data_IF_257491737887
#
_entry.id   IF_257491737887
#
_cell.length_a   1.000
_cell.length_b   1.000
_cell.length_c   1.000
_cell.angle_alpha   90.00
_cell.angle_beta   90.00
_cell.angle_gamma   90.00
#
_symmetry.space_group_name_H-M   'P 1'
#
loop_
_entity.id
_entity.type
_entity.pdbx_description
1 polymer ?
#
# COMPACT_ATOMS: atom_id res chain seq x y z
N UNK A 1 4.48 9.65 -3.94
CA UNK A 1 5.12 9.89 -2.91
C UNK A 1 4.08 8.83 -1.99
N UNK A 2 4.65 8.37 -0.96
CA UNK A 2 3.94 7.84 0.24
C UNK A 2 3.23 8.63 0.65
N UNK A 3 2.91 9.74 0.77
CA UNK A 3 2.09 10.96 1.08
C UNK A 3 0.75 10.63 0.38
N UNK A 4 0.80 10.18 -0.94
CA UNK A 4 0.17 10.29 -1.97
C UNK A 4 -0.63 8.53 -1.59
N UNK A 5 0.09 7.93 -1.59
CA UNK A 5 -0.18 6.31 -1.42
C UNK A 5 -1.30 6.86 -0.54
N UNK A 6 -0.94 7.47 1.06
CA UNK A 6 -1.68 6.85 2.24
C UNK A 6 -2.94 7.79 2.04
N UNK A 7 -3.29 8.77 1.01
CA UNK A 7 -4.45 9.58 1.08
C UNK A 7 -5.29 8.76 -0.22
N UNK A 8 -4.96 7.89 -0.46
CA UNK A 8 -5.61 7.36 -1.80
C UNK A 8 -6.56 6.30 -0.79
N UNK A 9 -5.74 5.01 -0.30
CA UNK A 9 -5.58 4.27 0.51
C UNK A 9 -7.02 4.72 1.15
N UNK A 10 -6.93 5.79 1.69
CA UNK A 10 -7.97 6.49 3.03
C UNK A 10 -8.78 6.56 2.22
N UNK A 11 -8.93 7.25 1.07
CA UNK A 11 -10.22 7.17 0.23
C UNK A 11 -10.91 6.30 -0.36
N UNK A 12 -10.23 5.18 -0.57
CA UNK A 12 -10.71 3.66 -0.62
C UNK A 12 -11.66 3.59 0.42
N UNK A 13 -10.76 3.68 1.30
CA UNK A 13 -11.28 3.09 3.23
C UNK A 13 -12.86 3.97 3.16
N UNK A 14 -13.37 5.25 3.18
CA UNK A 14 -14.46 5.88 2.84
C UNK A 14 -15.48 5.45 2.16
N UNK A 15 -15.02 4.78 0.70
CA UNK A 15 -15.42 4.59 0.03
C UNK A 15 -16.61 2.87 0.04
N UNK A 16 -15.60 2.40 0.87
CA UNK A 16 -15.92 1.36 2.27
C UNK A 16 -16.56 1.72 3.04
N UNK A 17 -17.17 2.75 3.48
CA UNK A 17 -17.70 3.24 4.63
C UNK A 17 -17.38 3.39 5.91
N UNK A 18 -16.06 3.30 5.84
CA UNK A 18 -15.40 4.32 6.81
C UNK A 18 -15.36 5.35 7.34
N UNK A 19 -15.46 5.97 8.11
CA UNK A 19 -14.82 7.64 8.42
C UNK A 19 -13.80 7.60 8.18
N UNK A 20 -13.56 9.22 7.85
CA UNK A 20 -11.94 9.60 7.35
C UNK A 20 -11.24 9.13 8.54
N UNK A 21 -11.53 9.52 9.74
CA UNK A 21 -10.43 9.20 10.55
C UNK A 21 -10.28 7.57 11.07
N UNK A 22 -11.37 6.64 10.52
CA UNK A 22 -10.70 5.21 11.29
C UNK A 22 -10.13 4.68 9.92
N UNK A 23 -10.45 5.58 8.68
CA UNK A 23 -9.71 5.33 7.30
C UNK A 23 -8.22 5.57 7.82
N UNK A 24 -8.19 6.16 7.99
CA UNK A 24 -6.66 6.78 8.48
C UNK A 24 -5.83 5.94 9.80
N UNK A 25 -6.36 5.70 10.40
CA UNK A 25 -5.75 5.23 11.85
C UNK A 25 -5.19 3.44 11.02
N UNK A 26 -6.32 2.60 10.20
CA UNK A 26 -6.04 1.82 9.48
C UNK A 26 -4.99 1.77 8.17
N UNK A 27 -4.34 2.74 7.42
CA UNK A 27 -3.83 2.62 6.68
C UNK A 27 -2.45 3.24 7.46
N UNK A 28 -2.49 4.20 8.24
CA UNK A 28 -1.36 4.13 8.74
C UNK A 28 -0.74 2.77 9.70
N UNK A 29 -1.80 2.01 10.53
CA UNK A 29 -1.60 0.78 10.73
C UNK A 29 -1.02 0.00 10.31
N UNK A 30 -1.61 -0.34 9.00
CA UNK A 30 -0.91 -1.49 7.80
C UNK A 30 0.73 -0.94 7.49
N UNK A 31 0.86 0.30 7.14
CA UNK A 31 1.92 0.45 6.92
C UNK A 31 3.10 0.25 7.73
N UNK A 32 2.62 0.96 9.05
CA UNK A 32 3.51 0.44 10.30
C UNK A 32 4.08 -1.52 10.51
N UNK A 33 3.12 -2.09 10.55
CA UNK A 33 3.09 -3.37 10.29
C UNK A 33 3.94 -3.98 8.99
N UNK A 34 3.90 -2.93 7.93
CA UNK A 34 4.26 -3.73 6.97
C UNK A 34 6.13 -3.55 7.31
N UNK A 35 6.31 -1.83 7.94
CA UNK A 35 7.82 -1.61 7.89
C UNK A 35 8.47 -2.54 9.13
N UNK A 36 7.68 -2.64 9.94
CA UNK A 36 8.23 -3.26 10.78
C UNK A 36 8.42 -4.89 10.63
N UNK A 37 7.51 -5.13 9.85
CA UNK A 37 7.67 -6.60 9.66
C UNK A 37 9.35 -7.08 8.27
N UNK A 38 9.38 -5.90 7.41
CA UNK A 38 10.50 -5.84 6.68
C UNK A 38 11.91 -5.64 7.71
N UNK A 39 11.66 -4.84 8.47
CA UNK A 39 12.83 -4.51 9.00
C UNK A 39 13.02 -5.76 10.17
N UNK A 40 12.33 -6.44 10.94
CA UNK A 40 12.41 -7.25 11.79
C UNK A 40 12.82 -8.65 11.05
N UNK A 41 12.64 -8.70 9.84
CA UNK A 41 12.72 -10.31 9.39
C UNK A 41 13.94 -10.28 7.92
N UNK A 42 13.91 -8.90 7.67
CA UNK A 42 15.12 -8.60 6.49
C UNK A 42 14.64 -9.16 4.55
N UNK A 43 13.43 -9.77 5.05
CA UNK A 43 12.41 -10.52 3.93
C UNK A 43 12.36 -9.31 2.80
N UNK A 44 12.70 -9.95 1.44
CA UNK A 44 11.89 -8.94 -0.18
C UNK A 44 10.60 -9.01 0.41
N UNK A 45 10.15 -7.69 -0.10
CA UNK A 45 8.63 -7.28 0.11
C UNK A 45 7.27 -8.29 -0.99
N UNK A 46 7.61 -9.09 -1.57
CA UNK A 46 6.90 -9.84 -2.37
C UNK A 46 6.69 -11.05 -1.40
N UNK A 47 7.83 -11.32 -0.53
CA UNK A 47 7.26 -12.44 0.51
C UNK A 47 6.54 -11.94 1.37
N UNK A 48 7.31 -11.07 2.32
CA UNK A 48 5.65 -10.26 2.65
C UNK A 48 4.55 -10.04 2.34
N UNK A 49 4.16 -9.58 1.16
CA UNK A 49 3.05 -9.46 0.46
C UNK A 49 2.27 -11.23 0.29
N UNK A 50 2.39 -12.13 0.18
CA UNK A 50 2.27 -13.59 0.27
C UNK A 50 2.16 -13.98 1.22
N UNK A 51 2.84 -13.67 2.42
CA UNK A 51 2.35 -14.11 4.17
C UNK A 51 1.31 -13.19 4.56
N UNK A 52 0.88 -11.79 4.39
CA UNK A 52 0.48 -11.28 4.59
C UNK A 52 -0.95 -10.82 4.19
N UNK A 53 -1.20 -11.44 2.98
CA UNK A 53 -2.24 -10.80 2.07
C UNK A 53 -3.61 -11.04 2.57
N UNK A 54 -3.59 -12.35 3.18
CA UNK A 54 -4.90 -12.45 3.80
C UNK A 54 -5.24 -11.80 5.37
N UNK A 55 -4.00 -11.76 5.94
CA UNK A 55 -4.13 -10.95 7.55
C UNK A 55 -4.10 -9.35 7.38
N UNK A 56 -3.70 -9.04 5.80
CA UNK A 56 -3.40 -7.37 6.11
C UNK A 56 -4.45 -6.29 5.72
N UNK A 57 -5.66 -7.28 5.04
CA UNK A 57 -6.59 -6.70 4.46
C UNK A 57 -6.73 -5.99 3.06
N UNK A 58 -5.70 -5.90 2.17
CA UNK A 58 -5.90 -6.19 1.24
C UNK A 58 -5.28 -7.64 0.45
N UNK A 59 -6.25 -8.34 -0.18
CA UNK A 59 -6.31 -9.68 -0.79
C UNK A 59 -5.55 -9.44 -2.30
N UNK A 60 -4.90 -10.53 -2.36
CA UNK A 60 -4.40 -11.16 -3.84
C UNK A 60 -5.67 -10.20 -5.32
N UNK A 61 -6.69 -10.36 -4.76
CA UNK A 61 -7.59 -9.78 -5.80
C UNK A 61 -7.69 -8.09 -5.73
N UNK A 62 -7.00 -7.60 -5.00
CA UNK A 62 -7.19 -6.32 -5.03
C UNK A 62 -5.78 -5.95 -5.10
N UNK A 63 -4.62 -6.75 -4.93
CA UNK A 63 -3.40 -6.21 -5.44
C UNK A 63 -3.26 -6.78 -7.15
N UNK A 64 -4.07 -7.52 -7.82
CA UNK A 64 -4.24 -7.83 -9.38
C UNK A 64 -4.96 -6.38 -9.65
N UNK A 65 -6.15 -6.18 -9.02
CA UNK A 65 -6.35 -4.74 -9.37
C UNK A 65 -5.91 -3.56 -9.43
N UNK A 66 -5.22 -3.46 -8.32
CA UNK A 66 -4.02 -2.21 -8.23
C UNK A 66 -2.92 -3.02 -9.76
N UNK A 67 -2.58 -3.62 -9.86
CA UNK A 67 -1.75 -3.91 -10.77
C UNK A 67 -1.57 -4.19 -11.83
N UNK A 68 -3.17 -3.71 -12.28
CA UNK A 68 -3.85 -4.11 -13.83
C UNK A 68 -3.92 -2.47 -14.13
N UNK A 69 -4.42 -1.56 -13.29
CA UNK A 69 -4.70 -0.12 -13.06
C UNK A 69 -2.86 0.42 -13.11
N UNK A 70 -1.84 -0.45 -13.28
CA UNK A 70 -0.37 -0.20 -13.57
C UNK A 70 0.17 0.85 -12.16
N UNK A 71 -0.29 0.15 -11.23
CA UNK A 71 0.59 0.79 -9.76
C UNK A 71 2.13 0.83 -9.91
N UNK A 72 2.67 -0.55 -10.07
CA UNK A 72 4.21 -0.69 -10.28
C UNK A 72 4.60 0.45 -11.14
N UNK A 73 4.46 0.22 -12.33
CA UNK A 73 4.65 1.17 -13.67
C UNK A 73 4.70 2.52 -13.15
N UNK A 74 3.15 2.72 -12.20
CA UNK A 74 2.72 4.38 -11.98
C UNK A 74 4.35 4.78 -10.98
N UNK A 75 4.82 3.97 -9.96
CA UNK A 75 5.52 4.11 -8.92
C UNK A 75 7.10 4.50 -9.87
N UNK A 76 7.40 3.53 -10.37
CA UNK A 76 8.69 3.72 -11.12
C UNK A 76 8.97 4.49 -12.15
N UNK A 77 7.63 5.43 -12.99
CA UNK A 77 7.71 6.25 -13.73
C UNK A 77 8.02 7.26 -12.96
N UNK A 78 7.28 7.48 -12.00
CA UNK A 78 7.70 8.66 -10.83
C UNK A 78 8.10 9.07 -10.67
N UNK A 79 9.19 7.84 -10.12
CA UNK A 79 10.43 8.04 -9.29
C UNK A 79 11.38 8.57 -10.45
N UNK A 80 11.47 7.87 -11.86
CA UNK A 80 12.32 8.63 -13.09
C UNK A 80 12.20 9.61 -13.17
N UNK A 81 11.25 10.48 -13.28
CA UNK A 81 10.48 11.72 -13.50
C UNK A 81 10.87 12.47 -12.53
N UNK A 82 10.94 12.48 -11.47
CA UNK A 82 11.54 13.20 -9.89
C UNK A 82 12.82 13.39 -10.19
N UNK A 83 13.36 11.69 -10.44
CA UNK A 83 15.53 12.11 -10.27
C UNK A 83 15.90 13.47 -11.98
N UNK A 84 14.44 13.10 -12.61
CA UNK A 84 15.21 13.87 -13.87
C UNK A 84 14.38 15.68 -14.26
N UNK A 85 13.90 15.36 -13.15
CA UNK A 85 13.84 16.97 -12.95
C UNK A 85 14.26 17.88 -11.84
#
# INVERSE_FOLDING_TARGET
>A
SAFRYIRAAMEGGVELGLYPQKAREGVLQTLRGAIALLESNGSHPEQEVDRVTTAGGITIKGLNEMEHAGFTSAVIRGLKASNNG
#
